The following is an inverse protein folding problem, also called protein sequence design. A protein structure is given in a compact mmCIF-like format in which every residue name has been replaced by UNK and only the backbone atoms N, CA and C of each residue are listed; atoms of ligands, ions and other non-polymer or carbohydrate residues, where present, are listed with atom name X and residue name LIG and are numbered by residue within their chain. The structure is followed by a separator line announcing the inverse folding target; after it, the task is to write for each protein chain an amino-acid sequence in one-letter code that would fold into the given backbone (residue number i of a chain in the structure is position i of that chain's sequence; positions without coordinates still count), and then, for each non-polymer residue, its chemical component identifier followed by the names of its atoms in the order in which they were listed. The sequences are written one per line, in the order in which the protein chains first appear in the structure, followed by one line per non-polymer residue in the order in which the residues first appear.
data_IF_737110341650
#
_entry.id   IF_737110341650
#
_cell.length_a   1.000
_cell.length_b   1.000
_cell.length_c   1.000
_cell.angle_alpha   90.00
_cell.angle_beta   90.00
_cell.angle_gamma   90.00
#
_symmetry.space_group_name_H-M   'P 1'
#
loop_
_entity.id
_entity.type
_entity.pdbx_description
1 polymer ?
#
# COMPACT_ATOMS: atom_id res chain seq x y z
N UNK A 1 3.31 0.86 16.68
CA UNK A 1 3.15 0.02 16.35
C UNK A 1 2.85 0.38 14.84
N UNK A 2 2.91 -0.38 13.58
CA UNK A 2 2.75 -0.15 12.22
C UNK A 2 1.17 -0.80 11.84
N UNK A 3 0.40 0.08 11.24
CA UNK A 3 -0.79 0.33 10.66
C UNK A 3 -1.07 -0.89 9.47
N UNK A 4 -1.09 -2.20 8.96
CA UNK A 4 -1.48 -3.00 8.46
C UNK A 4 -2.26 -2.73 7.30
N UNK A 5 -2.12 -2.70 6.45
CA UNK A 5 -2.75 -2.30 5.22
C UNK A 5 -2.38 -3.40 4.01
N UNK A 6 -3.65 -3.81 3.19
CA UNK A 6 -4.21 -4.27 2.11
C UNK A 6 -4.72 -3.38 1.28
N UNK A 7 -4.14 -3.39 0.12
CA UNK A 7 -4.21 -2.70 -1.66
C UNK A 7 -4.92 -3.52 -2.38
N UNK A 8 -6.50 -3.67 -2.56
CA UNK A 8 -7.54 -4.07 -3.97
C UNK A 8 -6.67 -2.84 -5.14
N UNK A 9 -6.67 -3.62 -6.26
CA UNK A 9 -6.75 -2.66 -7.51
C UNK A 9 -4.94 -2.19 -7.22
N UNK A 10 -3.89 -2.86 -6.81
CA UNK A 10 -2.30 -2.17 -7.15
C UNK A 10 -1.92 -1.13 -8.04
N UNK A 11 -2.21 -2.05 -9.37
CA UNK A 11 -2.01 -1.75 -10.43
C UNK A 11 -2.36 -0.63 -11.13
N UNK A 12 -4.26 -0.04 -10.33
CA UNK A 12 -4.40 1.18 -11.07
C UNK A 12 -3.77 2.40 -10.05
N UNK A 13 -4.15 3.62 -10.71
CA UNK A 13 -3.73 4.89 -10.41
C UNK A 13 -3.88 4.81 -8.98
N UNK A 14 -4.93 4.43 -8.31
CA UNK A 14 -5.30 5.37 -7.32
C UNK A 14 -3.73 3.92 -6.25
N UNK A 15 -3.85 2.96 -6.26
CA UNK A 15 -3.35 1.39 -5.67
C UNK A 15 -1.40 2.46 -5.79
N UNK A 16 -1.28 2.32 -6.93
CA UNK A 16 0.37 2.94 -7.51
C UNK A 16 0.33 4.34 -6.34
N UNK A 17 -0.24 5.39 -6.31
CA UNK A 17 -0.10 6.39 -5.23
C UNK A 17 0.03 5.69 -3.85
N UNK A 18 -1.20 5.30 -3.42
CA UNK A 18 -1.29 4.88 -2.23
C UNK A 18 0.32 3.87 -1.86
N UNK A 19 1.07 3.44 -3.11
CA UNK A 19 2.35 2.47 -2.59
C UNK A 19 3.59 3.17 -2.75
N UNK A 20 2.77 4.83 -2.99
CA UNK A 20 4.01 5.24 -2.64
C UNK A 20 4.19 6.19 -1.56
N UNK A 21 3.06 6.22 -0.82
CA UNK A 21 2.82 7.01 0.11
C UNK A 21 2.92 5.62 1.58
N UNK A 22 3.12 4.73 1.25
CA UNK A 22 3.74 3.59 1.65
C UNK A 22 5.05 2.98 1.91
N UNK A 23 5.81 3.55 0.94
CA UNK A 23 7.04 3.48 0.49
C UNK A 23 7.72 4.67 1.36
N UNK A 24 6.79 5.65 1.51
CA UNK A 24 8.17 7.26 1.93
C UNK A 24 7.59 7.06 3.61
N UNK A 25 6.92 6.23 4.15
CA UNK A 25 6.12 6.27 5.71
C UNK A 25 5.95 4.90 5.81
N UNK A 26 7.64 3.80 5.93
CA UNK A 26 7.50 2.52 6.39
C UNK A 26 7.41 2.63 7.90
N UNK A 27 7.78 3.27 8.82
CA UNK A 27 7.58 3.35 10.33
C UNK A 27 6.16 3.38 10.34
N UNK A 28 5.42 3.60 9.60
CA UNK A 28 3.67 4.05 10.02
C UNK A 28 3.11 2.67 9.08
N UNK A 29 3.54 2.11 8.25
CA UNK A 29 2.37 1.20 7.27
C UNK A 29 3.31 0.27 7.40
N UNK A 30 2.21 -0.75 7.06
CA UNK A 30 2.87 -2.11 6.67
C UNK A 30 2.27 -2.81 5.93
N UNK A 31 2.17 -3.38 4.00
CA UNK A 31 1.79 -3.84 3.42
C UNK A 31 1.53 -5.32 3.76
N UNK A 32 0.66 -6.34 4.32
CA UNK A 32 -0.08 -7.23 4.32
C UNK A 32 -0.71 -8.05 2.89
N UNK A 33 -0.83 -7.36 2.40
CA UNK A 33 -1.35 -7.69 0.65
C UNK A 33 -1.79 -6.86 -0.28
N UNK A 34 -1.43 -7.51 -1.67
CA UNK A 34 -1.91 -6.84 -2.69
C UNK A 34 -2.91 -7.78 -3.36
N UNK A 35 -3.64 -6.66 -4.76
CA UNK A 35 -4.25 -7.15 -5.16
C UNK A 35 -4.23 -6.56 -6.76
N UNK A 36 -3.88 -7.03 -7.91
CA UNK A 36 -3.83 -6.57 -9.03
C UNK A 36 -5.02 -7.39 -9.90
N UNK A 37 -5.41 -5.94 -10.87
CA UNK A 37 -6.48 -6.58 -12.20
C UNK A 37 -6.03 -6.00 -13.07
#
# INVERSE_FOLDING_TARGET
MRRRLTILGSTGSIGRQALDVVRRYPDRFELVGLSAG
#
